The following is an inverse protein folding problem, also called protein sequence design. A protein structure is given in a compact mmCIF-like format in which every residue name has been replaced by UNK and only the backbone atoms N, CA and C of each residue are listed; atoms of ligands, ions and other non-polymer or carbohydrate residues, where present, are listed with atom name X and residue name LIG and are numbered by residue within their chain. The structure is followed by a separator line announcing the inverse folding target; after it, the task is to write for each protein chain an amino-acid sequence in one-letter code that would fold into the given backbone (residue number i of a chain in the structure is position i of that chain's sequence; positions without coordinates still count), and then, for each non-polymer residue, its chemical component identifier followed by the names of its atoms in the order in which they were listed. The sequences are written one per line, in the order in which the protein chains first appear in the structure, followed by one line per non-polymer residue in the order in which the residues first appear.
data_IF_945030159804
#
_entry.id   IF_945030159804
#
_cell.length_a   1.000
_cell.length_b   1.000
_cell.length_c   1.000
_cell.angle_alpha   90.00
_cell.angle_beta   90.00
_cell.angle_gamma   90.00
#
_symmetry.space_group_name_H-M   'P 1'
#
loop_
_entity.id
_entity.type
_entity.pdbx_description
1 polymer ?
#
# COMPACT_ATOMS: atom_id res chain seq x y z
N UNK A 1 -44.32 11.20 -0.73
CA UNK A 1 -43.06 11.76 -0.35
C UNK A 1 -41.72 10.61 -0.17
N UNK A 2 -41.14 10.56 -1.40
CA UNK A 2 -40.12 9.40 -1.73
C UNK A 2 -38.87 9.79 -0.86
N UNK A 3 -38.58 8.94 0.14
CA UNK A 3 -37.36 9.37 0.46
C UNK A 3 -36.10 9.31 -0.15
N UNK A 4 -35.24 10.86 0.30
CA UNK A 4 -34.55 10.63 -0.99
C UNK A 4 -32.93 9.77 -0.16
N UNK A 5 -32.72 9.11 -0.88
CA UNK A 5 -31.54 8.98 0.24
C UNK A 5 -30.50 9.33 -0.04
N UNK A 6 -30.07 10.60 0.59
CA UNK A 6 -28.81 11.22 0.66
C UNK A 6 -27.67 9.90 0.94
N UNK A 7 -26.88 9.47 -0.36
CA UNK A 7 -26.17 9.02 -0.46
C UNK A 7 -24.69 10.14 0.40
N UNK A 8 -24.37 9.57 1.46
CA UNK A 8 -23.19 10.55 1.68
C UNK A 8 -22.04 9.92 1.24
N UNK A 9 -20.79 11.11 0.40
CA UNK A 9 -19.90 10.44 -0.36
C UNK A 9 -19.55 9.46 0.23
N UNK A 10 -18.89 8.54 -0.34
CA UNK A 10 -18.26 7.34 0.24
C UNK A 10 -16.23 8.17 0.54
N UNK A 11 -15.46 8.13 1.52
CA UNK A 11 -14.75 9.14 1.63
C UNK A 11 -13.59 8.00 0.54
N UNK A 12 -12.61 8.53 0.01
CA UNK A 12 -11.69 7.51 -1.08
C UNK A 12 -10.31 7.84 -0.38
N UNK A 13 -9.19 7.14 0.23
CA UNK A 13 -8.68 6.73 0.61
C UNK A 13 -7.62 6.51 -0.37
N UNK A 14 -6.78 6.94 -0.67
CA UNK A 14 -5.75 6.78 -2.07
C UNK A 14 -4.08 6.88 -1.10
N UNK A 15 -2.98 5.59 -1.24
CA UNK A 15 -2.21 5.53 -0.40
C UNK A 15 -0.92 5.05 -1.14
N UNK A 16 0.62 5.48 -0.91
CA UNK A 16 1.01 5.17 -2.02
C UNK A 16 2.71 5.24 -1.16
N UNK A 17 3.40 4.31 -1.56
CA UNK A 17 4.83 4.43 -1.40
C UNK A 17 5.89 5.36 -2.07
N UNK A 18 6.76 6.27 -1.34
CA UNK A 18 7.61 7.02 -2.44
C UNK A 18 9.03 7.58 -1.48
N UNK A 19 10.02 7.26 -2.39
CA UNK A 19 11.23 7.67 -2.34
C UNK A 19 12.17 9.08 -2.74
N UNK A 20 12.17 9.81 -1.63
CA UNK A 20 13.42 11.19 -2.18
C UNK A 20 14.55 10.85 -1.45
N UNK A 21 15.50 11.07 -2.82
CA UNK A 21 16.65 11.06 -2.60
C UNK A 21 17.37 12.34 -1.97
N UNK A 22 18.74 12.21 -0.98
CA UNK A 22 18.56 13.42 -0.21
C UNK A 22 19.34 14.20 -1.07
N UNK A 23 20.02 13.83 -2.62
CA UNK A 23 21.05 14.36 -3.69
C UNK A 23 19.61 14.33 -4.30
N UNK A 24 18.57 14.86 -4.45
CA UNK A 24 17.56 14.68 -5.76
C UNK A 24 18.22 15.72 -6.94
N UNK A 25 18.23 15.24 -8.17
CA UNK A 25 18.05 15.94 -9.26
C UNK A 25 16.82 17.17 -9.81
N UNK A 26 16.90 18.22 -9.91
CA UNK A 26 16.06 18.90 -10.54
C UNK A 26 15.74 18.58 -11.72
N UNK A 27 14.70 17.94 -11.97
CA UNK A 27 13.67 18.01 -13.25
C UNK A 27 12.95 18.69 -13.91
N UNK A 28 12.56 19.22 -15.20
CA UNK A 28 11.75 20.39 -15.89
C UNK A 28 10.04 20.57 -14.93
N UNK A 29 9.65 19.33 -14.22
CA UNK A 29 8.53 19.34 -13.68
C UNK A 29 8.67 18.30 -12.27
N UNK A 30 10.19 18.72 -11.68
CA UNK A 30 10.34 18.43 -10.26
C UNK A 30 9.34 19.59 -9.56
N UNK A 31 8.68 19.76 -7.78
CA UNK A 31 8.78 20.65 -7.50
C UNK A 31 10.14 20.07 -6.80
N UNK A 32 10.85 21.55 -6.38
CA UNK A 32 12.12 21.96 -5.83
C UNK A 32 11.74 23.23 -5.07
N UNK A 33 12.87 23.14 -3.98
CA UNK A 33 12.37 24.74 -2.63
C UNK A 33 13.30 25.49 -3.73
N UNK A 34 12.83 26.75 -3.55
CA UNK A 34 13.33 28.02 -4.42
C UNK A 34 14.75 28.52 -3.88
N UNK A 35 14.95 28.01 -2.90
CA UNK A 35 16.64 28.63 -2.37
C UNK A 35 17.56 27.65 -2.84
N UNK A 36 17.06 26.13 -2.63
CA UNK A 36 18.00 25.03 -3.38
C UNK A 36 18.42 25.30 -4.42
N UNK A 37 20.47 25.50 -3.98
CA UNK A 37 21.61 25.50 -5.28
C UNK A 37 21.53 24.18 -6.20
N UNK A 38 21.66 24.72 -7.45
CA UNK A 38 22.01 23.78 -8.31
C UNK A 38 23.07 22.62 -8.30
N UNK A 39 23.09 21.57 -7.72
CA UNK A 39 23.83 21.19 -7.61
C UNK A 39 23.91 19.69 -8.70
N UNK A 40 25.66 19.02 -8.80
CA UNK A 40 25.47 17.97 -10.09
C UNK A 40 25.03 17.00 -9.44
N UNK A 41 24.48 15.70 -10.69
CA UNK A 41 24.30 14.68 -10.01
C UNK A 41 25.53 13.95 -9.29
N UNK A 42 25.15 13.74 -8.02
CA UNK A 42 26.08 12.94 -6.83
C UNK A 42 25.10 11.47 -6.69
N UNK A 43 26.17 10.40 -6.56
CA UNK A 43 25.98 9.00 -6.36
C UNK A 43 24.75 8.86 -5.31
N UNK A 44 23.28 7.92 -5.32
CA UNK A 44 22.67 7.47 -4.36
C UNK A 44 23.20 7.85 -2.97
N UNK A 45 23.11 8.72 -2.91
CA UNK A 45 23.44 8.91 -1.08
C UNK A 45 22.03 8.40 -0.07
N UNK A 46 21.99 9.50 1.42
CA UNK A 46 20.88 9.03 1.74
C UNK A 46 19.26 8.71 0.69
N UNK A 47 18.38 8.39 1.41
CA UNK A 47 17.30 7.96 1.04
C UNK A 47 15.83 8.35 2.10
N UNK A 48 15.16 8.86 2.29
CA UNK A 48 14.20 9.36 3.07
C UNK A 48 13.22 8.40 1.99
N UNK A 49 12.68 7.38 2.59
CA UNK A 49 11.24 6.43 2.14
C UNK A 49 10.58 7.17 3.17
N UNK A 50 9.02 7.00 2.33
CA UNK A 50 7.51 7.43 3.08
C UNK A 50 6.54 6.45 2.73
N UNK A 51 6.05 6.35 3.58
CA UNK A 51 4.41 6.01 3.19
C UNK A 51 3.05 7.01 3.82
N UNK A 52 2.24 7.33 2.81
CA UNK A 52 1.03 7.98 3.35
C UNK A 52 -0.36 7.49 2.55
N UNK A 53 -1.36 7.57 3.63
CA UNK A 53 -2.85 8.12 2.84
C UNK A 53 -2.81 9.23 2.63
N UNK A 54 -3.96 9.72 1.92
CA UNK A 54 -4.85 10.76 1.92
C UNK A 54 -6.26 10.27 1.55
N UNK A 55 -7.11 11.02 2.37
CA UNK A 55 -8.45 10.74 2.02
C UNK A 55 -8.90 12.05 1.78
N UNK A 56 -9.78 12.14 0.58
CA UNK A 56 -10.64 12.50 -0.13
C UNK A 56 -12.36 12.30 0.26
N UNK A 57 -12.50 13.54 1.05
CA UNK A 57 -13.84 13.70 1.79
C UNK A 57 -15.30 13.80 0.75
N UNK A 58 -14.55 14.73 -0.62
CA UNK A 58 -15.37 15.32 -1.38
C UNK A 58 -15.65 17.16 -1.11
N UNK A 59 -14.63 17.31 0.09
CA UNK A 59 -14.41 18.95 0.36
C UNK A 59 -13.39 19.29 -0.17
N UNK A 60 -12.65 20.71 -0.14
CA UNK A 60 -11.95 21.59 -1.00
C UNK A 60 -10.47 21.28 -0.02
N UNK A 61 -10.54 20.55 1.19
CA UNK A 61 -9.70 20.07 1.68
C UNK A 61 -9.29 18.34 1.67
N UNK A 62 -8.04 17.96 1.70
CA UNK A 62 -7.84 16.86 1.64
C UNK A 62 -6.85 16.40 3.05
N UNK A 63 -7.21 15.32 3.38
CA UNK A 63 -6.95 14.83 4.59
C UNK A 63 -5.34 14.15 4.87
N UNK A 64 -3.82 13.97 5.33
CA UNK A 64 -2.95 13.46 5.13
C UNK A 64 -3.05 12.59 6.76
N UNK A 65 -3.29 10.92 6.12
CA UNK A 65 -3.55 10.17 7.25
C UNK A 65 -2.14 9.04 6.95
N UNK A 66 -1.92 8.56 8.58
CA UNK A 66 -0.60 7.62 8.69
C UNK A 66 0.82 7.45 7.89
N UNK A 67 0.68 9.26 8.33
CA UNK A 67 2.36 9.32 7.95
C UNK A 67 3.78 8.49 8.13
N UNK A 68 4.06 7.81 7.44
CA UNK A 68 5.43 7.02 8.13
C UNK A 68 6.52 7.38 7.56
N UNK A 69 7.71 7.50 8.05
CA UNK A 69 9.12 7.76 7.04
C UNK A 69 10.53 7.26 7.70
N UNK A 70 11.02 6.32 6.77
CA UNK A 70 12.28 5.81 7.06
C UNK A 70 13.38 6.65 6.27
N UNK A 71 14.72 6.59 6.73
CA UNK A 71 15.96 6.67 6.45
C UNK A 71 16.59 4.95 5.52
N UNK A 72 16.68 5.08 4.40
CA UNK A 72 16.95 4.12 3.56
C UNK A 72 18.79 4.72 2.89
N UNK A 73 19.61 3.54 2.50
CA UNK A 73 20.69 4.03 1.71
C UNK A 73 21.71 4.01 2.73
N UNK A 74 22.82 4.26 2.22
CA UNK A 74 24.27 4.28 2.63
C UNK A 74 24.40 5.69 3.43
N UNK A 75 24.60 5.73 5.18
CA UNK A 75 24.78 6.81 5.84
C UNK A 75 26.31 6.66 6.54
N UNK A 76 27.10 7.33 6.18
CA UNK A 76 28.47 7.10 6.78
C UNK A 76 29.09 5.77 6.26
N UNK A 77 28.83 5.59 5.55
CA UNK A 77 29.92 3.86 4.65
C UNK A 77 28.91 2.68 5.52
N UNK A 78 27.73 2.89 6.53
CA UNK A 78 27.37 1.87 6.52
C UNK A 78 25.59 1.66 6.30
N UNK A 79 25.67 0.51 5.33
CA UNK A 79 24.11 0.16 4.66
C UNK A 79 22.97 0.03 5.86
N UNK A 80 22.44 1.41 5.41
CA UNK A 80 21.05 1.21 6.22
C UNK A 80 19.94 0.51 5.13
N UNK A 81 19.04 -0.12 5.86
CA UNK A 81 17.95 -1.03 4.99
C UNK A 81 17.63 -0.94 3.49
N UNK A 82 17.46 -1.49 2.62
CA UNK A 82 17.37 -0.81 1.39
C UNK A 82 16.01 -0.52 1.00
N UNK A 83 15.40 0.01 0.51
CA UNK A 83 13.63 0.87 0.28
C UNK A 83 12.75 -0.54 0.19
N UNK A 84 13.02 -1.07 -0.93
CA UNK A 84 12.36 -2.50 -0.84
C UNK A 84 12.23 -3.25 0.09
N UNK A 85 13.44 -3.91 1.00
CA UNK A 85 13.60 -4.63 2.19
C UNK A 85 12.69 -3.32 3.71
N UNK A 86 12.56 -2.80 3.69
CA UNK A 86 11.45 -1.82 4.38
C UNK A 86 9.84 -2.19 4.30
N UNK A 87 9.95 -1.78 3.20
CA UNK A 87 7.81 -2.14 2.36
C UNK A 87 7.93 -3.41 2.38
N UNK A 88 7.82 -4.44 3.53
CA UNK A 88 7.37 -5.69 3.20
C UNK A 88 6.18 -5.72 3.67
N UNK A 89 5.48 -6.94 3.36
CA UNK A 89 3.83 -7.22 3.93
C UNK A 89 3.66 -7.21 5.32
N UNK A 90 4.43 -7.66 6.49
CA UNK A 90 4.40 -7.34 7.49
C UNK A 90 4.42 -5.69 7.75
N UNK A 91 4.89 -5.49 7.21
CA UNK A 91 4.94 -3.89 7.98
C UNK A 91 3.58 -2.94 7.10
N UNK A 92 3.65 -3.12 5.91
CA UNK A 92 2.21 -3.27 5.50
C UNK A 92 0.94 -2.94 6.55
N UNK A 93 1.05 -4.70 6.63
CA UNK A 93 0.01 -4.64 7.16
C UNK A 93 -0.12 -3.65 9.02
N UNK A 94 0.67 -4.00 9.53
CA UNK A 94 0.59 -2.95 10.40
C UNK A 94 0.45 -1.59 10.02
N UNK A 95 1.44 -0.90 9.37
CA UNK A 95 0.87 0.32 8.97
C UNK A 95 -1.23 0.69 8.10
N UNK A 96 -1.35 -0.42 7.50
CA UNK A 96 -2.67 -0.06 7.21
C UNK A 96 -3.45 -0.33 8.02
N UNK A 97 -3.54 -1.14 9.49
CA UNK A 97 -3.76 -0.98 10.48
C UNK A 97 -4.14 0.29 11.36
N UNK A 98 -3.08 1.32 11.42
CA UNK A 98 -3.06 2.35 11.90
C UNK A 98 -3.85 3.33 11.18
N UNK A 99 -3.41 3.31 9.79
CA UNK A 99 -4.37 3.97 8.81
C UNK A 99 -5.86 3.64 8.60
N UNK A 100 -6.73 2.47 8.86
CA UNK A 100 -7.66 2.19 9.14
C UNK A 100 -8.16 3.25 10.46
N UNK A 101 -7.40 3.05 11.87
CA UNK A 101 -7.81 3.72 12.76
C UNK A 101 -7.48 5.52 12.97
N UNK A 102 -7.16 6.15 11.95
CA UNK A 102 -6.79 7.16 11.52
C UNK A 102 -8.32 7.53 10.82
N UNK A 103 -8.61 6.85 10.25
CA UNK A 103 -10.19 6.78 9.11
C UNK A 103 -11.12 6.81 10.11
N UNK A 104 -11.26 5.82 11.18
CA UNK A 104 -12.45 5.83 11.99
C UNK A 104 -11.98 7.28 12.92
N UNK A 105 -11.22 7.79 13.41
CA UNK A 105 -11.32 8.48 14.50
C UNK A 105 -11.55 9.81 13.51
N UNK A 106 -11.75 9.96 12.05
CA UNK A 106 -12.17 10.83 11.42
C UNK A 106 -13.55 10.62 11.04
N UNK A 107 -14.14 9.88 11.94
CA UNK A 107 -15.54 9.12 11.42
C UNK A 107 -16.33 8.89 10.57
N UNK A 108 -15.29 8.35 9.71
CA UNK A 108 -15.27 7.72 8.33
C UNK A 108 -15.51 6.08 8.21
N UNK A 109 -17.00 6.14 7.94
CA UNK A 109 -17.24 4.67 8.16
C UNK A 109 -17.54 4.43 6.57
N UNK A 110 -17.03 2.99 6.16
CA UNK A 110 -17.45 2.52 4.96
C UNK A 110 -16.63 3.48 3.67
N UNK A 111 -15.29 3.80 3.93
CA UNK A 111 -14.55 4.40 2.75
C UNK A 111 -13.76 3.16 2.57
N UNK A 112 -13.26 3.85 1.04
CA UNK A 112 -12.74 3.39 0.22
C UNK A 112 -11.49 3.17 -0.17
N UNK A 113 -10.94 2.36 0.22
CA UNK A 113 -9.06 2.17 0.01
C UNK A 113 -9.01 2.02 -1.26
N UNK A 114 -8.01 2.75 -2.08
CA UNK A 114 -8.10 2.88 -3.75
C UNK A 114 -6.49 2.32 -3.61
N UNK A 115 -5.92 1.15 -3.81
CA UNK A 115 -4.38 0.03 -3.66
C UNK A 115 -3.81 0.56 -5.29
N UNK A 116 -2.37 0.38 -5.03
CA UNK A 116 -1.80 -0.01 -6.51
C UNK A 116 -1.68 -1.65 -6.86
N UNK A 117 -0.93 -2.54 -7.68
CA UNK A 117 -1.10 -3.64 -7.20
C UNK A 117 -0.03 -4.57 -6.95
N UNK A 118 0.90 -3.57 -5.99
CA UNK A 118 2.09 -4.01 -5.59
C UNK A 118 1.97 -5.44 -4.72
N UNK A 119 2.82 -6.37 -5.10
CA UNK A 119 2.64 -7.57 -4.66
C UNK A 119 2.31 -7.91 -2.92
N UNK A 120 2.98 -7.17 -2.47
CA UNK A 120 2.88 -7.22 -0.97
C UNK A 120 1.37 -6.04 -0.39
N UNK A 121 0.94 -5.74 -1.07
CA UNK A 121 -0.30 -5.33 -0.73
C UNK A 121 -1.36 -6.64 -0.89
N UNK A 122 -0.87 -7.20 -2.16
CA UNK A 122 -2.33 -8.31 -1.87
C UNK A 122 -1.68 -9.60 -1.20
N UNK A 123 -0.70 -9.75 -0.20
CA UNK A 123 -0.29 -10.29 0.81
C UNK A 123 -1.78 -11.29 1.31
N UNK A 124 -1.53 -12.38 1.34
CA UNK A 124 -2.84 -13.60 2.09
C UNK A 124 -2.00 -14.34 3.73
N UNK A 125 -3.18 -14.09 4.53
CA UNK A 125 -2.48 -14.82 5.65
C UNK A 125 -1.03 -15.85 5.78
N UNK A 126 -0.57 -15.68 6.61
CA UNK A 126 0.83 -16.44 6.51
C UNK A 126 0.27 -18.17 6.99
N UNK A 127 -0.67 -18.40 7.06
CA UNK A 127 -1.32 -19.41 7.32
C UNK A 127 -1.18 -20.10 6.04
N UNK A 128 -1.68 -19.28 5.20
CA UNK A 128 -2.48 -19.49 3.92
C UNK A 128 -1.39 -20.53 3.46
N UNK A 129 -1.42 -21.90 2.65
CA UNK A 129 -0.30 -23.00 1.91
C UNK A 129 0.33 -22.18 0.65
N UNK A 130 1.61 -22.49 0.77
CA UNK A 130 2.25 -21.94 -0.89
C UNK A 130 2.79 -23.15 -1.39
N UNK A 131 2.47 -23.32 -2.40
CA UNK A 131 3.22 -24.15 -3.91
C UNK A 131 4.51 -24.88 -3.25
N UNK A 132 5.16 -24.20 -2.77
CA UNK A 132 6.23 -24.97 -2.25
C UNK A 132 6.65 -26.10 -0.90
N UNK A 133 5.40 -26.16 -0.33
CA UNK A 133 5.06 -26.99 0.64
C UNK A 133 5.01 -28.47 0.09
N UNK A 134 5.05 -29.46 0.52
CA UNK A 134 5.34 -31.02 0.45
C UNK A 134 3.55 -31.28 -0.13
N UNK A 135 4.07 -32.20 -1.08
CA UNK A 135 2.44 -32.69 -1.83
C UNK A 135 1.52 -33.66 -0.97
N UNK A 136 1.70 -33.69 -0.23
CA UNK A 136 1.08 -34.44 1.35
C UNK A 136 -0.02 -32.98 2.01
N UNK A 137 1.13 -31.75 1.96
CA UNK A 137 0.46 -31.02 3.05
C UNK A 137 -0.06 -29.86 2.65
N UNK A 138 -0.07 -30.12 0.66
CA UNK A 138 -0.88 -29.28 -0.16
C UNK A 138 -2.59 -30.28 0.01
N UNK A 139 -1.80 -31.79 -0.47
CA UNK A 139 -3.39 -33.07 -0.09
C UNK A 139 -4.26 -32.23 0.36
N UNK A 140 -3.62 -32.55 1.96
CA UNK A 140 -4.55 -32.27 3.13
C UNK A 140 -4.99 -30.74 2.98
N UNK A 141 -4.64 -29.54 2.76
CA UNK A 141 -4.73 -28.77 2.38
C UNK A 141 -6.03 -28.49 1.43
N UNK A 142 -6.30 -29.22 0.42
CA UNK A 142 -7.43 -29.71 -0.42
C UNK A 142 -8.62 -30.09 0.49
N UNK A 143 -8.38 -31.29 1.55
CA UNK A 143 -9.03 -31.90 1.92
C UNK A 143 -9.59 -31.22 3.00
N UNK A 144 -8.89 -30.12 3.78
CA UNK A 144 -8.82 -29.28 4.68
C UNK A 144 -10.51 -28.05 4.04
N UNK A 145 -10.07 -27.92 2.92
CA UNK A 145 -10.95 -26.82 1.92
C UNK A 145 -12.32 -27.86 1.40
N UNK A 146 -12.34 -28.95 1.57
CA UNK A 146 -13.68 -29.76 0.95
C UNK A 146 -13.71 -29.62 -0.82
N UNK A 147 -12.13 -30.01 -1.00
CA UNK A 147 -11.86 -29.88 -2.48
C UNK A 147 -11.89 -31.29 -3.07
N UNK A 148 -12.88 -31.79 -4.13
CA UNK A 148 -13.08 -33.08 -4.61
C UNK A 148 -12.72 -33.34 -5.46
N UNK A 149 -12.11 -32.85 -6.37
CA UNK A 149 -11.49 -32.84 -7.75
C UNK A 149 -10.33 -33.04 -7.83
N UNK A 150 -9.73 -33.38 -6.34
CA UNK A 150 -8.10 -33.60 -6.13
C UNK A 150 -7.85 -35.11 -5.60
N UNK A 151 -6.78 -35.93 -6.78
CA UNK A 151 -6.75 -37.28 -5.80
C UNK A 151 -5.41 -37.30 -5.20
N UNK A 152 -4.72 -38.42 -4.07
CA UNK A 152 -3.67 -38.15 -3.65
C UNK A 152 -2.74 -38.87 -4.61
N UNK A 153 -3.01 -39.09 -5.66
CA UNK A 153 -2.40 -39.89 -6.77
C UNK A 153 -2.02 -38.33 -7.44
N UNK A 154 -2.49 -37.66 -7.61
CA UNK A 154 -2.42 -36.46 -8.74
C UNK A 154 -0.67 -36.16 -8.88
N UNK A 155 -0.22 -35.41 -9.61
CA UNK A 155 0.63 -35.03 -9.71
C UNK A 155 0.57 -33.48 -8.59
N UNK A 156 1.77 -32.89 -8.09
CA UNK A 156 1.54 -32.12 -7.21
C UNK A 156 1.51 -30.59 -7.69
N UNK A 157 2.03 -30.62 -9.45
CA UNK A 157 1.46 -28.98 -9.87
C UNK A 157 -0.26 -29.55 -9.93
N UNK A 158 -0.93 -30.60 -10.18
CA UNK A 158 -2.05 -30.09 -10.82
C UNK A 158 -3.06 -30.02 -8.90
N UNK A 159 -2.44 -30.86 -8.01
CA UNK A 159 -2.90 -30.04 -6.50
C UNK A 159 -2.66 -28.95 -6.62
N UNK A 160 -1.46 -28.25 -6.59
CA UNK A 160 -1.36 -26.71 -6.55
C UNK A 160 -2.11 -25.66 -7.00
N UNK A 161 -2.18 -26.51 -8.43
CA UNK A 161 -3.46 -25.64 -9.41
C UNK A 161 -4.50 -25.29 -8.70
N UNK A 162 -5.33 -26.73 -8.17
CA UNK A 162 -6.36 -26.34 -8.21
C UNK A 162 -7.02 -25.91 -6.84
N UNK A 163 -5.93 -26.16 -5.89
CA UNK A 163 -6.13 -25.38 -4.37
C UNK A 163 -5.68 -23.67 -4.12
N UNK A 164 -4.30 -23.41 -5.73
CA UNK A 164 -4.41 -21.76 -5.45
C UNK A 164 -5.56 -21.39 -6.61
N UNK A 165 -6.47 -22.19 -7.29
CA UNK A 165 -7.38 -21.21 -7.63
C UNK A 165 -8.40 -21.19 -6.39
N UNK A 166 -8.65 -22.04 -5.73
CA UNK A 166 -9.76 -21.92 -4.28
C UNK A 166 -9.53 -21.01 -3.62
N UNK A 167 -7.81 -20.96 -3.45
CA UNK A 167 -7.23 -19.96 -2.75
C UNK A 167 -7.50 -18.09 -3.23
N UNK A 168 -7.33 -18.38 -3.98
CA UNK A 168 -7.40 -16.80 -4.88
C UNK A 168 -8.92 -16.53 -5.45
N UNK A 169 -9.99 -17.07 -4.87
CA UNK A 169 -11.20 -16.90 -4.96
C UNK A 169 -12.07 -16.74 -3.79
N UNK A 170 -11.56 -17.23 -2.47
CA UNK A 170 -11.51 -17.50 -1.15
C UNK A 170 -11.42 -16.76 -0.02
N UNK A 171 -9.64 -17.00 0.21
CA UNK A 171 -8.70 -16.19 0.77
C UNK A 171 -8.38 -14.77 0.11
N UNK A 172 -9.12 -14.14 0.49
CA UNK A 172 -8.87 -12.40 0.68
C UNK A 172 -7.66 -11.95 0.88
N UNK A 173 -6.73 -10.97 0.38
CA UNK A 173 -5.93 -10.43 0.98
C UNK A 173 -5.88 -9.74 2.57
N UNK A 174 -4.95 -9.71 2.99
CA UNK A 174 -4.90 -9.49 4.85
C UNK A 174 -5.49 -7.81 4.59
N UNK A 175 -5.01 -7.09 4.01
CA UNK A 175 -5.64 -5.72 4.02
C UNK A 175 -6.77 -5.74 3.10
N UNK A 176 -7.29 -6.25 2.89
CA UNK A 176 -8.97 -6.70 2.14
C UNK A 176 -9.74 -6.89 3.38
N UNK A 177 -9.17 -8.34 4.02
CA UNK A 177 -9.76 -8.58 4.90
C UNK A 177 -10.04 -7.50 6.27
N UNK A 178 -8.80 -7.26 6.43
CA UNK A 178 -8.91 -5.95 7.63
C UNK A 178 -10.08 -4.70 7.66
N UNK A 179 -9.83 -4.15 6.19
CA UNK A 179 -10.88 -3.20 6.30
C UNK A 179 -12.56 -3.88 6.20
N UNK A 180 -12.64 -5.12 5.36
CA UNK A 180 -14.00 -5.76 5.61
C UNK A 180 -14.52 -5.78 6.63
N UNK A 181 -13.66 -6.07 7.83
CA UNK A 181 -14.06 -6.88 9.12
C UNK A 181 -14.47 -5.09 9.98
N UNK A 182 -13.73 -4.03 9.58
CA UNK A 182 -13.83 -2.88 9.80
C UNK A 182 -15.52 -1.73 8.71
N UNK A 183 -16.09 -2.58 8.19
CA UNK A 183 -17.31 -2.26 7.32
C UNK A 183 -16.80 -1.25 5.75
N UNK A 184 -15.14 -1.51 5.84
CA UNK A 184 -14.70 -0.34 4.53
C UNK A 184 -14.60 -1.67 3.30
N UNK A 185 -13.85 -0.81 1.94
CA UNK A 185 -14.08 -1.84 0.87
C UNK A 185 -12.70 -1.53 0.53
N UNK A 186 -11.93 -1.78 -0.25
CA UNK A 186 -10.70 -1.89 -1.16
C UNK A 186 -10.93 -2.12 -2.37
N UNK A 187 -10.19 -1.43 -3.22
CA UNK A 187 -10.04 -1.71 -4.70
C UNK A 187 -9.01 -1.88 -5.25
N UNK A 188 -8.47 -1.90 -6.10
CA UNK A 188 -7.21 -2.16 -6.90
C UNK A 188 -7.36 -1.54 -7.99
N UNK A 189 -6.39 -0.27 -8.32
CA UNK A 189 -6.36 0.35 -9.67
C UNK A 189 -6.28 -0.80 -10.84
N UNK A 190 -6.69 -0.63 -11.49
CA UNK A 190 -6.82 -1.48 -13.38
C UNK A 190 -4.87 -1.33 -13.71
N UNK A 191 -4.58 -2.15 -14.14
CA UNK A 191 -3.06 -2.79 -14.48
C UNK A 191 -3.21 -1.48 -15.34
N UNK A 192 -3.06 -0.59 -15.57
CA UNK A 192 -2.33 0.47 -16.97
C UNK A 192 -1.22 0.55 -16.43
N UNK A 193 -0.21 0.57 -17.71
CA UNK A 193 1.08 0.01 -18.11
C UNK A 193 1.69 1.68 -17.22
N UNK A 194 2.16 1.45 -15.54
CA UNK A 194 2.74 2.14 -15.09
C UNK A 194 2.14 2.15 -13.73
N UNK A 195 3.62 2.21 -12.84
CA UNK A 195 3.11 2.08 -11.51
C UNK A 195 1.83 3.84 -10.87
N UNK A 196 1.00 3.45 -9.75
CA UNK A 196 0.17 4.60 -9.46
C UNK A 196 1.29 5.25 -8.57
N UNK A 197 0.84 6.20 -8.73
CA UNK A 197 2.19 7.45 -8.21
C UNK A 197 1.50 8.45 -7.54
N UNK A 198 1.14 8.44 -6.47
CA UNK A 198 0.37 9.96 -6.01
C UNK A 198 1.00 10.68 -6.18
N UNK A 199 2.18 11.21 -6.46
CA UNK A 199 2.41 12.55 -6.97
C UNK A 199 2.03 12.84 -8.43
N UNK A 200 1.35 12.08 -9.54
CA UNK A 200 0.93 12.36 -10.72
C UNK A 200 -0.49 12.39 -11.08
N UNK A 201 -1.21 11.91 -9.88
CA UNK A 201 -2.55 11.87 -9.55
C UNK A 201 -2.98 13.28 -8.64
N UNK A 202 -2.24 13.47 -7.64
CA UNK A 202 -2.13 14.49 -6.76
C UNK A 202 -1.75 15.97 -7.98
N UNK A 203 -2.24 16.30 -8.48
CA UNK A 203 -1.47 17.07 -9.57
C UNK A 203 -1.11 18.57 -9.15
N UNK A 204 -1.88 19.11 -7.91
CA UNK A 204 -2.01 20.26 -6.94
C UNK A 204 -1.80 20.76 -5.83
N UNK A 205 -2.67 18.94 -4.90
CA UNK A 205 -2.46 18.87 -3.65
C UNK A 205 -1.04 18.54 -3.11
N UNK A 206 -0.63 18.01 -3.76
CA UNK A 206 0.63 16.90 -3.21
C UNK A 206 1.69 18.07 -2.71
N UNK A 207 1.50 19.26 -3.17
CA UNK A 207 2.92 20.48 -2.35
C UNK A 207 2.38 21.33 -1.24
N UNK A 208 0.99 21.58 -0.64
CA UNK A 208 0.56 21.67 0.70
C UNK A 208 0.72 20.66 1.22
N UNK A 209 0.49 18.85 1.02
CA UNK A 209 0.47 18.23 1.88
C UNK A 209 1.99 17.49 2.65
N UNK A 210 2.76 17.63 1.48
CA UNK A 210 4.03 17.42 1.63
C UNK A 210 4.95 18.93 2.17
N UNK A 211 4.28 20.11 1.94
CA UNK A 211 4.89 20.91 2.84
C UNK A 211 4.13 21.04 4.41
N UNK A 212 3.00 20.43 4.42
CA UNK A 212 2.43 20.20 5.76
C UNK A 212 3.00 19.09 6.49
N UNK A 213 3.57 18.26 5.60
CA UNK A 213 4.08 17.12 6.56
C UNK A 213 5.55 17.48 7.00
N UNK A 214 5.87 17.99 5.89
CA UNK A 214 7.50 18.59 6.45
C UNK A 214 7.83 19.46 7.31
N UNK A 215 6.79 20.48 7.62
CA UNK A 215 6.14 21.86 8.69
C UNK A 215 5.73 20.83 9.76
N UNK A 216 5.06 19.75 9.91
CA UNK A 216 4.44 19.22 11.22
C UNK A 216 5.55 18.02 11.36
N UNK A 217 6.37 17.99 11.00
CA UNK A 217 7.41 17.08 11.22
C UNK A 217 8.54 17.74 11.59
N UNK A 218 8.92 18.91 12.05
CA UNK A 218 10.01 20.40 12.06
C UNK A 218 10.69 20.13 11.16
N UNK A 219 11.34 19.55 10.22
CA UNK A 219 11.75 19.67 9.19
C UNK A 219 11.77 20.38 7.91
N UNK A 220 11.25 22.03 8.69
CA UNK A 220 11.72 23.01 8.29
C UNK A 220 13.29 22.94 9.07
N UNK A 221 14.36 23.92 8.16
CA UNK A 221 15.32 24.06 8.64
C UNK A 221 14.91 24.94 10.15
#
# INVERSE_FOLDING_TARGET
MLPTVTISPRGLVYHDESVIHHHYCRHRGSLYDPTDDVTKPKHKGRQYCFIAGILDDGSDVSHLLGPDIFVGGKNNGKVVKYYHCMHNHVYFVDWFGKLLDEVEELRWSSAVFVMDNAKYHKGKPQSTPKGTRKKSDLYQACVDNMLTDVAPTDLKSTIWKTLKKHLDEHVPPVAVAMARARAHHVVYAVPVSRSFNLSKWCGQTSREQLDCALNWLGISE
#
